data_IF_522296032389
#
_entry.id   IF_522296032389
#
_cell.length_a   1.000
_cell.length_b   1.000
_cell.length_c   1.000
_cell.angle_alpha   90.00
_cell.angle_beta   90.00
_cell.angle_gamma   90.00
#
_symmetry.space_group_name_H-M   'P 1'
#
loop_
_entity.id
_entity.type
_entity.pdbx_description
1 polymer ?
#
# COMPACT_ATOMS: atom_id res chain seq x y z
N UNK A 1 1.22 11.46 -5.83
CA UNK A 1 1.89 10.27 -4.56
C UNK A 1 1.15 9.27 -5.05
N UNK A 2 2.13 8.23 -5.25
CA UNK A 2 1.08 6.77 -5.67
C UNK A 2 1.73 5.90 -4.20
N UNK A 3 0.85 5.20 -3.50
CA UNK A 3 1.20 4.35 -3.09
C UNK A 3 1.47 3.05 -3.56
N UNK A 4 2.00 2.47 -3.18
CA UNK A 4 1.67 0.79 -3.57
C UNK A 4 1.61 0.01 -2.22
N UNK A 5 0.76 -0.86 -2.07
CA UNK A 5 0.39 -2.18 -1.03
C UNK A 5 0.96 -3.34 -1.48
N UNK A 6 1.66 -3.89 -0.56
CA UNK A 6 2.34 -5.18 -0.64
C UNK A 6 2.06 -5.68 0.66
N UNK A 7 1.22 -7.04 0.21
CA UNK A 7 0.81 -8.06 1.26
C UNK A 7 1.29 -9.26 1.21
N UNK A 8 1.47 -9.88 2.06
CA UNK A 8 2.55 -10.95 1.79
C UNK A 8 2.03 -12.28 2.71
N UNK A 9 1.33 -13.11 2.28
CA UNK A 9 1.83 -14.62 2.21
C UNK A 9 2.36 -15.06 0.93
N UNK A 10 3.57 -14.78 0.24
CA UNK A 10 3.76 -14.87 -0.41
C UNK A 10 3.74 -13.71 -1.82
N UNK A 11 4.44 -12.73 -1.28
CA UNK A 11 4.50 -11.57 -2.08
C UNK A 11 3.37 -11.26 -3.24
N UNK A 12 2.42 -11.47 -2.71
CA UNK A 12 0.94 -10.33 -3.15
C UNK A 12 1.10 -9.09 -3.71
N UNK A 13 0.98 -8.32 -4.29
CA UNK A 13 0.55 -6.75 -4.41
C UNK A 13 -0.10 -6.19 -4.96
N UNK A 14 -1.30 -5.71 -4.18
CA UNK A 14 -2.20 -4.86 -4.24
C UNK A 14 -2.47 -3.96 -5.07
N UNK A 15 -3.08 -3.91 -5.65
CA UNK A 15 -3.18 -2.39 -6.94
C UNK A 15 -3.17 -1.31 -6.24
N UNK A 16 -1.79 -0.74 -6.84
CA UNK A 16 -1.39 0.63 -6.60
C UNK A 16 -2.58 2.11 -6.39
N UNK A 17 -2.35 3.03 -5.60
CA UNK A 17 -3.49 4.16 -5.04
C UNK A 17 -2.65 4.94 -5.62
N UNK A 18 -3.22 5.68 -6.76
CA UNK A 18 -2.38 6.83 -6.81
C UNK A 18 -3.44 8.39 -5.98
N UNK A 19 -2.56 9.17 -5.42
CA UNK A 19 -3.07 10.13 -4.93
C UNK A 19 -3.10 11.41 -5.16
N UNK A 20 -4.03 12.03 -5.55
CA UNK A 20 -4.33 13.36 -6.35
C UNK A 20 -5.00 14.63 -5.58
N UNK A 21 -3.81 14.96 -4.62
CA UNK A 21 -4.51 16.15 -3.66
C UNK A 21 -4.91 17.32 -4.38
N UNK A 22 -5.84 17.99 -3.82
CA UNK A 22 -6.35 19.59 -4.65
C UNK A 22 -5.46 20.35 -4.39
N UNK A 23 -4.31 20.49 -3.30
CA UNK A 23 -2.88 21.41 -3.42
C UNK A 23 -1.59 21.01 -3.98
N UNK A 24 -0.70 21.50 -3.77
CA UNK A 24 0.86 21.22 -4.46
C UNK A 24 1.22 20.14 -3.09
N UNK A 25 0.24 20.04 -1.98
CA UNK A 25 1.16 19.00 -0.86
C UNK A 25 -0.03 18.33 -0.60
N UNK A 26 0.10 16.60 -0.01
CA UNK A 26 -0.38 15.95 0.33
C UNK A 26 0.34 15.69 2.05
N UNK A 27 -0.70 17.14 3.09
CA UNK A 27 -0.40 17.21 3.84
C UNK A 27 -1.07 16.41 4.77
N UNK A 28 -1.46 16.28 6.56
CA UNK A 28 -2.72 15.68 6.93
C UNK A 28 -3.73 16.56 7.09
N UNK A 29 -4.34 17.48 6.44
CA UNK A 29 -5.15 17.94 6.39
C UNK A 29 -5.59 17.65 4.89
N UNK A 30 -4.56 17.65 3.78
CA UNK A 30 -5.09 16.34 3.04
C UNK A 30 -5.86 15.67 2.35
N UNK A 31 -4.99 13.98 3.95
CA UNK A 31 -5.04 12.94 4.22
C UNK A 31 -6.59 12.78 4.95
N UNK A 32 -7.13 13.49 5.69
CA UNK A 32 -8.06 13.40 6.80
C UNK A 32 -9.10 14.81 6.94
N UNK A 33 -8.94 15.56 6.29
CA UNK A 33 -9.75 16.44 6.32
C UNK A 33 -10.33 17.45 4.76
N UNK A 34 -9.52 16.93 4.02
CA UNK A 34 -9.96 17.45 2.36
C UNK A 34 -10.77 16.67 1.93
N UNK A 35 -12.48 17.51 1.32
CA UNK A 35 -13.25 16.17 0.52
C UNK A 35 -12.65 16.31 -0.96
N UNK A 36 -11.38 17.24 -1.48
CA UNK A 36 -11.13 17.47 -2.80
C UNK A 36 -9.68 16.21 -3.14
N UNK A 37 -9.20 15.54 -1.97
CA UNK A 37 -8.19 14.50 -2.39
C UNK A 37 -9.03 13.27 -3.49
N UNK A 38 -8.55 13.57 -4.02
CA UNK A 38 -8.93 12.42 -5.19
C UNK A 38 -8.05 10.97 -4.56
N UNK A 39 -8.71 9.71 -5.36
CA UNK A 39 -7.96 8.85 -5.36
C UNK A 39 -8.58 7.78 -6.28
N UNK A 40 -7.17 7.41 -7.42
CA UNK A 40 -7.25 6.45 -8.01
C UNK A 40 -6.45 5.05 -8.24
N UNK A 41 -7.94 4.08 -7.90
CA UNK A 41 -7.24 2.66 -7.54
C UNK A 41 -6.59 2.10 -9.18
N UNK A 42 -5.26 1.49 -9.28
CA UNK A 42 -4.70 0.94 -10.50
C UNK A 42 -4.69 1.96 -11.88
N UNK A 43 -3.81 3.32 -11.80
CA UNK A 43 -3.96 3.90 -12.93
C UNK A 43 -2.89 3.34 -13.81
N UNK A 44 -3.57 4.11 -15.10
CA UNK A 44 -2.90 3.52 -16.31
C UNK A 44 -1.53 3.92 -16.18
N UNK A 45 -1.27 4.70 -16.04
CA UNK A 45 0.51 5.05 -16.36
C UNK A 45 1.25 5.32 -15.25
N UNK A 46 1.52 4.34 -15.14
CA UNK A 46 2.42 3.89 -13.63
C UNK A 46 3.61 3.07 -14.45
N UNK A 47 4.88 3.39 -14.50
CA UNK A 47 6.06 2.50 -14.74
C UNK A 47 6.36 1.59 -14.00
N UNK A 48 6.24 0.35 -14.75
CA UNK A 48 6.23 -0.79 -14.00
C UNK A 48 7.55 -1.00 -13.22
N UNK A 49 9.03 -0.71 -13.65
CA UNK A 49 9.89 -0.39 -12.50
C UNK A 49 9.48 -0.12 -11.05
N UNK A 50 8.39 0.63 -11.11
CA UNK A 50 7.63 1.23 -9.81
C UNK A 50 7.34 0.26 -8.94
N UNK A 51 6.42 -1.25 -9.12
CA UNK A 51 6.27 -1.44 -8.35
C UNK A 51 7.33 -2.95 -8.02
N UNK A 52 8.21 -2.61 -9.17
CA UNK A 52 9.43 -3.73 -8.44
C UNK A 52 10.52 -3.19 -7.60
N UNK A 53 9.93 -2.00 -7.66
CA UNK A 53 11.12 -0.39 -6.81
C UNK A 53 10.27 -1.10 -5.34
N UNK A 54 9.45 -1.17 -5.38
CA UNK A 54 8.77 -1.46 -3.98
C UNK A 54 8.98 -2.74 -3.37
N UNK A 55 8.47 -3.44 -3.94
CA UNK A 55 9.19 -4.97 -3.19
C UNK A 55 10.36 -5.28 -3.05
N UNK A 56 11.06 -4.76 -3.78
CA UNK A 56 12.83 -4.50 -3.15
C UNK A 56 13.27 -3.83 -2.08
N UNK A 57 11.92 -2.36 -1.71
CA UNK A 57 12.48 -1.85 -0.30
C UNK A 57 12.21 -2.64 0.49
N UNK A 58 11.06 -3.10 0.58
CA UNK A 58 10.29 -3.98 1.72
C UNK A 58 10.84 -5.22 1.87
N UNK A 59 11.54 -5.76 0.75
CA UNK A 59 12.83 -6.67 1.03
C UNK A 59 14.01 -6.69 1.44
N UNK A 60 14.29 -5.52 1.35
CA UNK A 60 15.16 -4.32 1.32
C UNK A 60 15.65 -4.24 3.06
N UNK A 61 14.43 -3.84 3.40
CA UNK A 61 14.02 -3.63 4.88
C UNK A 61 13.88 -4.38 5.85
N UNK A 62 13.93 -5.33 5.36
CA UNK A 62 13.14 -7.15 6.14
C UNK A 62 12.06 -7.17 6.59
N UNK A 63 11.20 -5.92 5.83
CA UNK A 63 9.75 -5.81 6.14
C UNK A 63 8.77 -7.12 5.92
N UNK A 64 7.92 -7.49 6.47
CA UNK A 64 7.08 -8.70 6.51
C UNK A 64 6.07 -8.28 6.57
N UNK A 65 4.96 -9.54 6.17
CA UNK A 65 3.24 -9.01 5.84
C UNK A 65 2.74 -7.83 5.87
N UNK A 66 1.78 -7.53 5.55
CA UNK A 66 1.21 -6.58 5.86
C UNK A 66 2.09 -5.03 5.52
N UNK A 67 2.36 -4.28 4.72
CA UNK A 67 2.98 -3.44 4.47
C UNK A 67 2.29 -2.07 3.52
N UNK A 68 2.65 -0.90 3.49
CA UNK A 68 2.25 0.15 2.47
C UNK A 68 3.67 1.14 2.17
N UNK A 69 3.97 0.75 1.00
CA UNK A 69 5.46 1.63 0.40
C UNK A 69 4.51 2.90 -0.17
N UNK A 70 5.10 3.88 0.23
CA UNK A 70 4.53 5.63 -0.02
C UNK A 70 5.87 5.26 -1.05
N UNK A 71 5.55 6.32 -2.62
CA UNK A 71 6.58 6.31 -3.16
C UNK A 71 5.89 7.61 -4.14
N UNK A 72 7.31 8.48 -4.13
CA UNK A 72 6.71 9.87 -5.20
C UNK A 72 6.90 9.68 -6.66
N UNK A 73 6.04 9.56 -7.60
CA UNK A 73 6.11 9.74 -8.90
C UNK A 73 6.31 10.84 -9.16
N UNK A 74 7.06 11.76 -10.30
CA UNK A 74 7.51 12.79 -11.14
C UNK A 74 6.81 13.12 -12.09
N UNK A 75 6.41 14.29 -12.89
CA UNK A 75 6.08 13.91 -14.30
C UNK A 75 6.63 13.61 -15.83
N UNK A 76 8.49 13.69 -15.13
CA UNK A 76 9.05 12.87 -16.00
C UNK A 76 9.18 11.09 -16.04
N UNK A 77 7.77 10.97 -15.19
CA UNK A 77 8.28 9.47 -14.91
C UNK A 77 9.44 9.06 -14.48
N UNK A 78 10.40 9.86 -13.87
CA UNK A 78 11.36 9.50 -11.98
C UNK A 78 10.06 9.36 -11.09
N UNK A 79 11.16 8.25 -10.45
CA UNK A 79 10.15 7.97 -8.78
C UNK A 79 11.25 7.95 -8.09
N UNK A 80 10.56 8.06 -6.50
CA UNK A 80 11.75 7.97 -5.18
C UNK A 80 10.39 6.91 -4.17
N UNK A 81 10.85 5.97 -3.84
CA UNK A 81 10.09 5.42 -2.34
C UNK A 81 10.59 6.16 -1.62
N UNK A 82 9.89 6.42 -0.74
CA UNK A 82 9.66 7.56 0.66
C UNK A 82 9.44 6.95 2.02
N UNK A 83 9.06 6.22 1.90
CA UNK A 83 8.59 4.90 3.67
C UNK A 83 8.43 3.72 3.10
N UNK A 84 8.35 3.12 4.12
CA UNK A 84 7.57 1.70 3.91
C UNK A 84 7.07 1.31 5.67
N UNK A 85 5.63 1.66 5.44
CA UNK A 85 4.55 1.55 6.80
C UNK A 85 4.11 0.35 6.68
N UNK A 86 4.85 -0.65 8.01
CA UNK A 86 4.28 -1.65 8.80
C UNK A 86 2.93 -2.21 9.41
N UNK A 87 2.47 -0.89 9.38
CA UNK A 87 1.64 -1.03 9.87
C UNK A 87 0.25 0.24 9.48
N UNK A 88 0.03 0.14 8.22
CA UNK A 88 -0.91 0.64 7.82
C UNK A 88 -2.44 1.04 8.35
N UNK A 89 -2.82 2.40 8.12
CA UNK A 89 -4.81 2.49 8.37
C UNK A 89 -5.23 1.12 7.71
N UNK A 90 -6.63 0.84 8.23
CA UNK A 90 -7.04 0.12 8.09
C UNK A 90 -8.71 0.55 8.09
N UNK A 91 -9.23 2.06 8.16
CA UNK A 91 -10.73 2.66 8.13
C UNK A 91 -10.96 2.60 6.57
N UNK A 92 -12.11 2.83 6.46
CA UNK A 92 -12.91 3.36 5.44
C UNK A 92 -11.92 3.45 4.17
N UNK A 93 -11.09 4.88 5.23
CA UNK A 93 -10.66 5.83 3.65
C UNK A 93 -9.17 5.77 3.80
N UNK A 94 -8.63 4.52 4.10
CA UNK A 94 -7.08 3.95 4.38
C UNK A 94 -7.24 3.45 2.66
N UNK A 95 -6.11 3.00 2.24
CA UNK A 95 -5.35 2.95 1.36
C UNK A 95 -5.46 1.12 0.88
N UNK A 96 -5.03 0.89 1.69
CA UNK A 96 -5.34 -0.72 2.03
C UNK A 96 -6.42 -1.31 1.50
N UNK A 97 -7.57 -0.98 2.87
CA UNK A 97 -9.38 -1.16 2.29
C UNK A 97 -9.45 -0.54 0.26
N UNK A 98 -9.27 0.33 0.40
CA UNK A 98 -9.40 0.54 -1.52
C UNK A 98 -8.23 -0.21 -2.14
N UNK A 99 -7.73 -0.45 -1.63
CA UNK A 99 -6.91 -1.78 -3.05
C UNK A 99 -7.40 -2.83 -2.91
N UNK A 100 -7.98 -3.31 -1.54
CA UNK A 100 -8.54 -4.68 -1.21
C UNK A 100 -9.43 -4.49 -1.91
N UNK A 101 -10.47 -3.93 -1.76
CA UNK A 101 -11.91 -3.51 -1.90
C UNK A 101 -11.57 -3.47 -4.04
N UNK A 102 -10.51 -3.19 -4.66
CA UNK A 102 -10.71 -3.33 -5.40
C UNK A 102 -10.20 -4.69 -6.69
N UNK A 103 -10.07 -5.52 -5.78
CA UNK A 103 -9.77 -6.95 -5.74
C UNK A 103 -10.97 -7.87 -5.32
N UNK A 104 -11.96 -7.57 -5.32
CA UNK A 104 -13.36 -7.87 -4.33
C UNK A 104 -13.22 -8.86 -2.90
N UNK A 105 -11.76 -7.91 -2.83
CA UNK A 105 -11.83 -8.56 -0.82
C UNK A 105 -12.55 -7.60 0.17
N UNK A 106 -12.72 -7.71 1.50
CA UNK A 106 -12.93 -7.06 2.48
C UNK A 106 -11.44 -7.43 3.50
N UNK A 107 -11.64 -6.46 4.46
CA UNK A 107 -10.48 -6.60 4.93
C UNK A 107 -10.32 -7.86 5.58
N UNK A 108 -11.28 -7.95 6.30
CA UNK A 108 -11.40 -9.69 6.74
C UNK A 108 -10.69 -10.56 5.54
N UNK A 109 -10.89 -10.89 5.42
CA UNK A 109 -10.53 -11.99 3.88
C UNK A 109 -9.17 -11.45 4.05
N UNK A 110 -8.89 -10.45 3.64
CA UNK A 110 -7.26 -9.87 3.41
C UNK A 110 -6.19 -10.31 4.58
N UNK A 111 -7.25 -9.70 6.03
CA UNK A 111 -5.93 -10.07 6.90
C UNK A 111 -6.11 -11.55 7.56
N UNK A 112 -7.22 -12.17 7.59
CA UNK A 112 -7.28 -13.98 8.25
C UNK A 112 -6.04 -14.62 7.68
N UNK A 113 -5.75 -15.02 6.28
CA UNK A 113 -4.29 -15.23 5.98
C UNK A 113 -3.10 -15.05 6.83
N UNK A 114 -2.92 -13.72 6.63
CA UNK A 114 -2.17 -13.49 7.82
C UNK A 114 -1.80 -14.04 9.09
N UNK A 115 -2.82 -13.48 10.07
CA UNK A 115 -3.34 -14.07 11.51
C UNK A 115 -2.72 -15.66 11.21
N UNK A 116 -3.65 -16.34 10.48
CA UNK A 116 -3.66 -17.85 10.20
C UNK A 116 -2.17 -18.56 10.53
N UNK A 117 -1.19 -17.79 9.47
CA UNK A 117 -0.04 -18.17 9.41
C UNK A 117 0.90 -17.55 10.62
N UNK A 118 0.55 -16.52 11.70
CA UNK A 118 1.26 -16.27 12.28
C UNK A 118 1.00 -17.01 13.58
N UNK A 119 -0.53 -17.40 14.06
CA UNK A 119 -0.53 -18.39 14.53
C UNK A 119 -0.26 -19.82 14.82
N UNK A 120 -0.14 -20.55 12.95
CA UNK A 120 0.40 -21.42 13.29
C UNK A 120 2.44 -21.55 13.34
N UNK A 121 2.43 -20.69 12.99
CA UNK A 121 4.46 -20.38 13.58
C UNK A 121 4.32 -20.14 15.13
N UNK A 122 3.60 -19.24 15.83
CA UNK A 122 3.60 -19.31 17.15
C UNK A 122 3.62 -21.10 17.97
N UNK A 123 2.89 -21.63 17.12
CA UNK A 123 2.30 -23.20 17.60
C UNK A 123 3.45 -24.23 17.47
N UNK A 124 4.08 -23.60 16.48
CA UNK A 124 5.17 -24.78 15.85
C UNK A 124 6.45 -24.35 16.81
N UNK A 125 6.88 -23.22 17.04
CA UNK A 125 7.75 -22.96 18.35
C UNK A 125 7.24 -23.09 19.62
N UNK A 126 6.19 -24.19 20.39
CA UNK A 126 6.40 -24.12 21.70
C UNK A 126 6.24 -25.46 22.00
#
# INVERSE_FOLDING_TARGET
MCSSDLSLAGSQVLPLVEILPSGNWYDYAAKYQSPTTRYVVNPLQIPAALTAAAVRAVQAAGASDLTRTDIRLRADGSFAVLEINTIPGMTDHSLVPMAAAALGLTIGQLLDPLIRQKLSLHRSAA
#
